data_IF_078303144224
#
_entry.id   IF_078303144224
#
_cell.length_a   1.000
_cell.length_b   1.000
_cell.length_c   1.000
_cell.angle_alpha   90.00
_cell.angle_beta   90.00
_cell.angle_gamma   90.00
#
_symmetry.space_group_name_H-M   'P 1'
#
loop_
_entity.id
_entity.type
_entity.pdbx_description
1 polymer ?
#
# COMPACT_ATOMS: atom_id res chain seq x y z
N UNK A 1 1.91 18.10 18.04
CA UNK A 1 2.34 18.29 16.17
C UNK A 1 2.32 19.44 15.73
N UNK A 2 3.49 20.02 15.33
CA UNK A 2 3.45 21.27 15.22
C UNK A 2 3.30 21.82 14.00
N UNK A 3 2.78 21.33 12.87
CA UNK A 3 2.18 21.58 11.94
C UNK A 3 0.90 22.05 12.40
N UNK A 4 -0.02 21.95 13.46
CA UNK A 4 -1.12 22.90 14.24
C UNK A 4 -0.34 24.11 14.83
N UNK A 5 0.32 24.31 14.92
CA UNK A 5 0.89 25.57 15.85
C UNK A 5 0.65 26.60 15.80
N UNK A 6 0.21 27.54 16.89
CA UNK A 6 -0.97 29.05 16.55
C UNK A 6 0.11 29.45 15.78
N UNK A 7 1.39 29.42 16.24
CA UNK A 7 2.31 30.86 15.33
C UNK A 7 2.96 30.37 14.16
N UNK A 8 2.27 31.04 13.10
CA UNK A 8 2.77 31.09 11.62
C UNK A 8 4.49 30.10 11.23
N UNK A 9 4.75 30.70 12.36
CA UNK A 9 6.69 30.88 12.04
C UNK A 9 6.58 29.03 11.95
N UNK A 10 6.00 28.68 13.10
CA UNK A 10 6.48 27.26 13.26
C UNK A 10 5.92 26.52 12.11
N UNK A 11 4.63 26.81 11.86
CA UNK A 11 3.82 26.17 10.81
C UNK A 11 4.66 26.12 9.85
N UNK A 12 5.14 27.23 9.04
CA UNK A 12 5.81 27.18 7.62
C UNK A 12 7.07 26.46 8.17
N UNK A 13 7.91 26.64 8.77
CA UNK A 13 8.79 25.99 9.41
C UNK A 13 9.12 24.22 9.37
N UNK A 14 8.12 23.59 9.94
CA UNK A 14 7.66 22.25 9.75
C UNK A 14 7.34 22.07 8.16
N UNK A 15 6.46 22.71 7.26
CA UNK A 15 6.45 22.14 5.79
C UNK A 15 7.77 22.64 4.86
N UNK A 16 8.33 23.10 5.62
CA UNK A 16 9.62 23.88 4.88
C UNK A 16 11.00 22.21 5.07
N UNK A 17 10.54 21.60 6.26
CA UNK A 17 11.32 20.24 6.97
C UNK A 17 10.86 19.43 6.08
N UNK A 18 9.40 19.14 5.92
CA UNK A 18 8.59 18.37 4.98
C UNK A 18 9.07 18.03 3.41
N UNK A 19 9.25 19.58 2.83
CA UNK A 19 9.69 19.48 1.83
C UNK A 19 11.25 19.41 1.46
N UNK A 20 11.93 19.51 2.35
CA UNK A 20 12.96 18.56 2.02
C UNK A 20 13.40 17.12 1.84
N UNK A 21 12.56 16.82 2.97
CA UNK A 21 12.75 15.40 3.20
C UNK A 21 12.20 14.86 1.92
N UNK A 22 11.23 15.55 1.86
CA UNK A 22 10.59 14.57 0.21
C UNK A 22 11.49 14.86 -1.13
N UNK A 23 12.02 16.37 -1.21
CA UNK A 23 13.52 16.51 -2.53
C UNK A 23 13.96 15.25 -2.11
N UNK A 24 14.79 15.05 -1.05
CA UNK A 24 15.83 13.95 -0.47
C UNK A 24 15.22 12.41 -0.71
N UNK A 25 13.69 12.41 -1.33
CA UNK A 25 13.33 11.15 -0.65
C UNK A 25 13.82 10.12 0.10
N UNK A 26 12.88 11.15 1.29
CA UNK A 26 13.56 10.60 2.90
C UNK A 26 12.58 9.98 3.32
N UNK A 27 10.98 10.39 2.84
CA UNK A 27 9.77 10.28 3.47
C UNK A 27 9.32 8.75 3.70
N UNK A 28 9.34 8.24 4.61
CA UNK A 28 8.81 6.46 4.32
C UNK A 28 7.50 6.42 3.75
N UNK A 29 7.45 5.05 2.73
CA UNK A 29 6.27 5.34 1.73
C UNK A 29 5.03 5.37 2.41
N UNK A 30 4.66 5.31 3.71
CA UNK A 30 3.73 4.63 4.49
C UNK A 30 3.32 6.17 4.48
N UNK A 31 3.93 6.73 5.33
CA UNK A 31 4.02 8.07 5.74
C UNK A 31 3.30 9.12 4.53
N UNK A 32 3.66 9.32 3.63
CA UNK A 32 3.69 9.38 2.21
C UNK A 32 2.12 10.43 1.86
N UNK A 33 1.37 9.88 1.60
CA UNK A 33 -0.15 9.96 1.85
C UNK A 33 -0.40 11.05 3.01
N UNK A 34 -0.35 10.32 4.35
CA UNK A 34 -0.09 11.46 5.54
C UNK A 34 0.46 12.77 5.71
N UNK A 35 1.96 12.72 4.54
CA UNK A 35 2.46 13.97 4.70
C UNK A 35 1.60 15.13 3.45
N UNK A 36 1.27 14.21 2.62
CA UNK A 36 0.68 14.92 1.23
C UNK A 36 -0.62 15.58 1.98
N UNK A 37 -1.56 14.98 2.93
CA UNK A 37 -2.86 15.25 3.61
C UNK A 37 -2.45 17.13 3.97
N UNK A 38 -1.52 16.22 5.22
CA UNK A 38 -1.05 17.63 6.09
C UNK A 38 -0.59 18.79 5.16
N UNK A 39 0.18 18.54 3.72
CA UNK A 39 -0.16 19.90 2.52
C UNK A 39 -1.48 20.02 2.13
N UNK A 40 -2.46 19.42 2.24
CA UNK A 40 -3.43 20.32 1.84
C UNK A 40 -4.07 20.81 2.76
N UNK A 41 -4.35 20.01 3.53
CA UNK A 41 -4.94 20.82 4.69
C UNK A 41 -4.27 22.03 5.35
N UNK A 42 -3.08 22.45 4.81
CA UNK A 42 -2.35 24.09 4.87
C UNK A 42 -2.41 24.73 3.79
N UNK A 43 -3.18 24.25 2.90
CA UNK A 43 -3.44 25.42 1.62
C UNK A 43 -4.51 26.38 1.35
N UNK A 44 -5.38 26.07 2.72
CA UNK A 44 -6.42 27.57 3.68
C UNK A 44 -5.74 28.10 5.15
N UNK A 45 -4.38 27.99 5.03
CA UNK A 45 -4.03 28.52 6.61
C UNK A 45 -4.54 30.12 6.12
N UNK A 46 -4.59 31.05 7.64
CA UNK A 46 -5.01 32.20 7.40
C UNK A 46 -3.81 32.84 6.93
N UNK A 47 -2.28 32.94 6.85
CA UNK A 47 -1.18 33.13 6.74
C UNK A 47 -0.70 32.70 5.59
N UNK A 48 -0.31 33.45 4.57
CA UNK A 48 -0.16 33.67 2.91
C UNK A 48 1.59 32.69 2.75
N UNK A 49 2.32 33.10 3.87
CA UNK A 49 3.58 32.61 4.01
C UNK A 49 3.36 30.83 4.19
N UNK A 50 2.35 30.28 5.04
CA UNK A 50 2.12 28.92 5.43
C UNK A 50 1.27 28.41 4.04
N UNK A 51 0.51 29.06 3.09
CA UNK A 51 0.18 28.28 2.19
C UNK A 51 1.14 28.59 0.95
N UNK A 52 2.15 29.05 0.83
CA UNK A 52 3.28 29.46 -0.19
C UNK A 52 3.81 28.19 0.58
N UNK A 53 4.48 27.74 1.27
CA UNK A 53 4.77 26.90 1.82
C UNK A 53 4.13 25.27 1.52
N UNK A 54 2.73 25.20 1.72
CA UNK A 54 2.00 23.80 1.44
C UNK A 54 1.64 23.60 0.24
N UNK A 55 1.28 24.70 -1.05
CA UNK A 55 1.71 24.28 -2.46
C UNK A 55 2.77 23.77 -2.84
N UNK A 56 4.17 24.31 -2.30
CA UNK A 56 5.79 23.84 -2.83
C UNK A 56 5.46 22.47 -2.14
N UNK A 57 4.78 22.34 -0.85
CA UNK A 57 5.08 20.90 -0.62
C UNK A 57 4.19 19.54 -1.39
N UNK A 58 3.23 20.40 -1.58
CA UNK A 58 2.25 19.62 -2.73
C UNK A 58 2.67 18.80 -3.91
N UNK A 59 3.65 20.16 -4.54
CA UNK A 59 4.10 19.94 -5.77
C UNK A 59 5.41 18.89 -5.97
N UNK A 60 6.12 19.28 -4.83
CA UNK A 60 7.34 18.48 -4.64
C UNK A 60 7.00 17.07 -4.34
N UNK A 61 5.75 16.81 -3.95
CA UNK A 61 5.32 15.82 -3.05
C UNK A 61 4.63 14.75 -4.44
N UNK A 62 3.93 15.15 -5.50
CA UNK A 62 3.09 14.87 -6.78
C UNK A 62 4.91 14.64 -7.68
N UNK A 63 5.77 15.47 -7.99
CA UNK A 63 7.02 15.14 -8.60
C UNK A 63 8.07 14.23 -8.24
N UNK A 64 7.91 13.71 -6.68
CA UNK A 64 8.86 12.65 -6.11
C UNK A 64 7.95 11.45 -5.77
N UNK A 65 7.13 11.55 -6.31
CA UNK A 65 5.88 10.59 -5.76
C UNK A 65 6.35 9.03 -5.93
N UNK A 66 6.67 8.40 -4.61
CA UNK A 66 7.35 6.98 -5.06
C UNK A 66 6.63 5.86 -5.90
N UNK A 67 5.11 6.27 -6.17
CA UNK A 67 4.66 5.36 -6.86
C UNK A 67 4.21 5.76 -8.36
N UNK A 68 4.69 6.57 -8.42
CA UNK A 68 5.09 7.01 -10.38
C UNK A 68 6.02 6.59 -11.36
N UNK A 69 5.62 5.09 -11.48
CA UNK A 69 6.44 4.61 -12.48
C UNK A 69 6.65 4.87 -13.52
N UNK A 70 7.06 6.10 -14.25
CA UNK A 70 7.43 6.57 -15.44
C UNK A 70 6.52 6.15 -16.57
N UNK A 71 6.40 5.09 -16.61
CA UNK A 71 5.43 4.97 -17.99
C UNK A 71 3.84 3.78 -17.62
N UNK A 72 3.54 3.97 -16.19
CA UNK A 72 2.76 3.15 -15.79
C UNK A 72 0.99 3.88 -15.93
N UNK A 73 0.62 4.15 -17.31
CA UNK A 73 -0.91 4.59 -16.68
C UNK A 73 -2.02 3.63 -16.15
N UNK A 74 -3.18 4.09 -15.73
CA UNK A 74 -3.93 4.21 -14.94
C UNK A 74 -4.57 2.80 -15.39
N UNK A 75 -4.77 2.21 -16.94
CA UNK A 75 -5.08 1.30 -17.19
C UNK A 75 -4.25 0.02 -17.17
N UNK A 76 -2.52 0.13 -17.23
CA UNK A 76 -1.77 -0.56 -17.19
C UNK A 76 -1.76 -1.20 -15.50
N UNK A 77 -2.09 0.10 -14.41
CA UNK A 77 -2.21 -0.56 -13.18
C UNK A 77 -3.24 -1.22 -12.58
N UNK A 78 -4.28 -1.11 -13.59
CA UNK A 78 -5.58 -1.45 -13.70
C UNK A 78 -5.70 -2.61 -13.53
N UNK A 79 -5.06 -3.09 -15.24
CA UNK A 79 -4.75 -4.66 -15.75
C UNK A 79 -3.78 -5.33 -14.41
N UNK A 80 -2.79 -4.99 -14.13
CA UNK A 80 -2.14 -5.19 -12.87
C UNK A 80 -2.39 -5.54 -12.15
N UNK A 81 -3.43 -4.88 -11.55
CA UNK A 81 -4.17 -5.27 -10.23
C UNK A 81 -5.18 -6.56 -10.64
N UNK A 82 -6.11 -6.44 -11.86
CA UNK A 82 -6.86 -7.37 -12.44
C UNK A 82 -6.00 -9.48 -12.26
N UNK A 83 -5.15 -8.78 -13.12
CA UNK A 83 -3.67 -9.79 -13.11
C UNK A 83 -3.90 -10.80 -11.96
N UNK A 84 -3.83 -9.77 -10.77
CA UNK A 84 -2.95 -10.36 -9.71
C UNK A 84 -4.17 -11.43 -8.88
N UNK A 85 -5.25 -10.48 -9.17
CA UNK A 85 -6.80 -11.18 -8.28
C UNK A 85 -7.02 -12.41 -8.86
N UNK A 86 -7.12 -12.44 -10.53
CA UNK A 86 -7.85 -13.41 -11.08
C UNK A 86 -6.41 -14.43 -10.98
N UNK A 87 -5.06 -14.78 -10.82
CA UNK A 87 -4.18 -15.47 -10.25
C UNK A 87 -4.58 -16.32 -8.80
N UNK A 88 -4.64 -15.17 -7.66
CA UNK A 88 -4.77 -15.42 -6.20
C UNK A 88 -6.53 -16.55 -6.42
N UNK A 89 -7.68 -16.29 -6.95
CA UNK A 89 -8.82 -17.01 -7.07
C UNK A 89 -8.05 -18.28 -7.53
N UNK A 90 -7.37 -18.54 -8.93
CA UNK A 90 -7.00 -19.87 -9.35
C UNK A 90 -5.91 -20.55 -8.45
N UNK A 91 -5.23 -19.88 -7.79
CA UNK A 91 -4.04 -20.38 -6.57
C UNK A 91 -5.19 -20.99 -5.56
N UNK A 92 -6.29 -20.39 -5.12
CA UNK A 92 -7.24 -21.01 -4.34
C UNK A 92 -8.05 -21.99 -4.83
N UNK A 93 -8.77 -22.09 -5.51
CA UNK A 93 -8.87 -23.37 -5.71
C UNK A 93 -8.02 -24.72 -6.47
N UNK A 94 -6.93 -24.31 -6.62
CA UNK A 94 -5.94 -25.67 -7.15
C UNK A 94 -5.88 -25.82 -5.66
N UNK A 95 -5.39 -25.16 -4.50
CA UNK A 95 -4.95 -25.36 -2.86
C UNK A 95 -6.56 -26.35 -2.49
N UNK A 96 -7.69 -25.93 -3.05
CA UNK A 96 -8.65 -26.51 -2.85
C UNK A 96 -9.15 -28.04 -3.07
N UNK A 97 -8.66 -27.90 -4.58
CA UNK A 97 -8.70 -29.59 -5.39
C UNK A 97 -7.51 -30.38 -4.49
N UNK A 98 -6.29 -29.71 -4.11
CA UNK A 98 -5.63 -30.88 -3.92
C UNK A 98 -5.39 -30.79 -2.28
N UNK A 99 -6.54 -29.89 -1.68
CA UNK A 99 -6.97 -30.66 -0.16
C UNK A 99 -8.14 -31.86 -0.56
N UNK A 100 -8.76 -31.80 -1.28
CA UNK A 100 -9.80 -32.64 -1.54
C UNK A 100 -9.22 -34.15 -1.87
N UNK A 101 -7.91 -34.09 -2.69
CA UNK A 101 -7.11 -35.21 -3.33
C UNK A 101 -6.55 -35.68 -1.39
N UNK A 102 -5.98 -35.05 -0.93
CA UNK A 102 -4.99 -35.37 0.42
C UNK A 102 -6.35 -36.14 0.92
N UNK A 103 -7.49 -35.69 1.32
CA UNK A 103 -8.46 -36.34 1.96
C UNK A 103 -9.11 -37.66 1.55
N UNK A 104 -9.21 -37.58 0.21
CA UNK A 104 -9.60 -38.95 -0.28
C UNK A 104 -7.89 -40.21 -0.19
N UNK A 105 -6.98 -39.74 -0.45
CA UNK A 105 -5.90 -40.31 -0.60
C UNK A 105 -5.41 -41.15 0.70
N UNK A 106 -5.91 -40.37 1.88
CA UNK A 106 -6.29 -40.56 3.47
C UNK A 106 -7.37 -41.64 3.68
N UNK A 107 -8.24 -41.11 3.17
CA UNK A 107 -9.47 -42.54 3.46
C UNK A 107 -9.00 -43.67 2.39
N UNK A 108 -8.55 -43.76 1.51
CA UNK A 108 -8.23 -45.09 0.45
C UNK A 108 -7.16 -45.74 1.99
N UNK A 109 -6.17 -44.76 1.65
CA UNK A 109 -4.98 -45.54 3.21
C UNK A 109 -5.96 -45.97 4.39
N UNK A 110 -6.97 -45.60 4.91
CA UNK A 110 -7.00 -45.92 6.58
C UNK A 110 -8.28 -47.29 6.32
N UNK A 111 -8.81 -47.22 4.81
CA UNK A 111 -9.57 -48.39 3.79
C UNK A 111 -8.61 -49.84 3.87
N UNK A 112 -7.69 -49.54 3.47
CA UNK A 112 -6.38 -51.14 3.21
C UNK A 112 -6.15 -51.23 4.89
N UNK A 113 -5.97 -50.44 5.75
CA UNK A 113 -5.64 -50.94 7.07
C UNK A 113 -6.41 -51.44 7.13
N UNK A 114 -7.84 -51.84 7.59
CA UNK A 114 -9.14 -52.24 7.88
C UNK A 114 -9.48 -53.71 7.00
N UNK A 115 -8.95 -53.88 5.96
CA UNK A 115 -8.99 -54.86 5.06
C UNK A 115 -8.13 -56.42 5.28
N UNK A 116 -6.66 -56.11 5.63
CA UNK A 116 -6.09 -57.04 6.29
C UNK A 116 -6.02 -57.80 7.57
N UNK A 117 -6.92 -57.27 8.53
CA UNK A 117 -7.10 -58.18 9.67
C UNK A 117 -8.56 -58.62 9.62
N UNK A 118 -8.99 -59.37 8.10
CA UNK A 118 -10.42 -60.19 8.45
C UNK A 118 -9.97 -61.61 7.65
N UNK A 119 -8.75 -61.46 7.44
CA UNK A 119 -8.64 -62.80 6.58
C UNK A 119 -7.41 -63.97 7.21
N UNK A 120 -7.62 -63.44 8.60
CA UNK A 120 -6.69 -64.84 9.76
C UNK A 120 -7.41 -65.31 10.37
#
# INVERSE_FOLDING_TARGET
DHVRDEAAFVRQRCLQLWISLVIQKRVPVKQYLRVFELGLDRLRDKACRVRKHAVTLVMHMVLNNPYLVIDSTRAQIEKGQNDAKTKLVELRQELEKLNKNIKEDKKMEEKKSQSDDEDS
#
